data_IF_266743680339
#
_entry.id   IF_266743680339
#
_cell.length_a   1.000
_cell.length_b   1.000
_cell.length_c   1.000
_cell.angle_alpha   90.00
_cell.angle_beta   90.00
_cell.angle_gamma   90.00
#
_symmetry.space_group_name_H-M   'P 1'
#
loop_
_entity.id
_entity.type
_entity.pdbx_description
1 polymer ?
#
# COMPACT_ATOMS: atom_id res chain seq x y z
N UNK A 1 9.53 3.62 -34.15
CA UNK A 1 10.28 2.73 -33.37
C UNK A 1 9.71 1.37 -32.48
N UNK A 2 9.68 0.07 -33.03
CA UNK A 2 8.73 -0.61 -32.36
C UNK A 2 9.42 -1.10 -31.19
N UNK A 3 9.32 -1.08 -29.83
CA UNK A 3 9.36 -2.03 -28.76
C UNK A 3 9.18 -3.46 -29.35
N UNK A 4 10.52 -4.29 -29.23
CA UNK A 4 10.03 -5.58 -29.73
C UNK A 4 9.54 -6.09 -28.11
N UNK A 5 8.58 -6.90 -28.58
CA UNK A 5 7.91 -7.55 -26.97
C UNK A 5 8.51 -8.68 -26.59
N UNK A 6 8.79 -8.04 -25.23
CA UNK A 6 9.87 -8.83 -24.40
C UNK A 6 9.74 -10.36 -24.24
N UNK A 7 10.48 -11.10 -24.50
CA UNK A 7 10.57 -12.14 -24.36
C UNK A 7 10.03 -13.15 -23.63
N UNK A 8 9.05 -13.71 -23.46
CA UNK A 8 8.05 -14.48 -22.74
C UNK A 8 8.35 -15.08 -21.24
N UNK A 9 9.54 -15.36 -21.02
CA UNK A 9 10.05 -15.45 -19.47
C UNK A 9 10.22 -13.79 -18.83
N UNK A 10 10.84 -13.53 -19.55
CA UNK A 10 10.95 -11.77 -18.79
C UNK A 10 9.86 -11.31 -18.61
N UNK A 11 8.40 -11.37 -19.68
CA UNK A 11 7.41 -11.23 -19.09
C UNK A 11 6.83 -11.46 -17.65
N UNK A 12 6.84 -12.86 -17.96
CA UNK A 12 6.31 -13.64 -16.72
C UNK A 12 7.30 -13.25 -15.34
N UNK A 13 8.05 -13.29 -15.57
CA UNK A 13 8.81 -12.68 -14.09
C UNK A 13 8.47 -11.14 -13.63
N UNK A 14 8.58 -10.02 -14.49
CA UNK A 14 8.32 -8.85 -14.43
C UNK A 14 6.87 -9.12 -13.86
N UNK A 15 5.51 -9.68 -14.06
CA UNK A 15 4.65 -9.86 -13.61
C UNK A 15 4.19 -9.91 -12.48
N UNK A 16 5.35 -11.29 -11.77
CA UNK A 16 5.25 -11.95 -10.74
C UNK A 16 5.31 -10.95 -9.64
N UNK A 17 6.85 -10.35 -10.04
CA UNK A 17 7.37 -8.86 -9.28
C UNK A 17 6.38 -8.01 -8.80
N UNK A 18 5.62 -7.13 -9.86
CA UNK A 18 4.68 -7.26 -10.05
C UNK A 18 3.40 -7.33 -8.89
N UNK A 19 3.07 -8.00 -8.86
CA UNK A 19 2.04 -8.92 -8.38
C UNK A 19 2.41 -9.27 -6.63
N UNK A 20 3.77 -9.02 -6.45
CA UNK A 20 4.40 -9.12 -4.76
C UNK A 20 5.14 -8.01 -4.58
N UNK A 21 5.12 -6.88 -5.26
CA UNK A 21 4.84 -5.45 -4.95
C UNK A 21 3.50 -5.20 -4.34
N UNK A 22 2.89 -5.52 -5.46
CA UNK A 22 1.06 -4.90 -5.10
C UNK A 22 0.59 -5.61 -4.17
N UNK A 23 0.89 -6.97 -3.86
CA UNK A 23 0.98 -7.57 -2.01
C UNK A 23 1.14 -6.83 -1.22
N UNK A 24 2.27 -6.70 -1.26
CA UNK A 24 3.08 -5.60 -0.27
C UNK A 24 2.69 -4.42 -0.04
N UNK A 25 1.79 -3.32 -1.01
CA UNK A 25 1.24 -2.60 -0.72
C UNK A 25 0.12 -2.56 -0.39
N UNK A 26 -0.63 -3.50 -0.78
CA UNK A 26 -2.37 -4.25 -0.20
C UNK A 26 -2.37 -4.26 1.01
N UNK A 27 -1.11 -4.94 1.64
CA UNK A 27 -0.91 -5.82 2.96
C UNK A 27 -0.25 -4.88 3.82
N UNK A 28 -0.02 -3.98 3.76
CA UNK A 28 0.87 -2.87 4.52
C UNK A 28 -0.25 -2.56 6.16
N UNK A 29 0.25 -3.12 7.02
CA UNK A 29 -0.16 -2.18 7.71
C UNK A 29 0.44 -1.45 8.78
N UNK A 30 0.10 -0.10 9.47
CA UNK A 30 1.27 0.55 10.60
C UNK A 30 1.69 0.07 11.35
N UNK A 31 2.66 0.36 12.21
CA UNK A 31 3.15 -0.23 12.93
C UNK A 31 2.53 -0.05 14.25
N UNK A 32 2.41 -1.39 14.97
CA UNK A 32 1.38 -0.95 16.28
C UNK A 32 1.83 -0.13 17.61
N UNK A 33 2.91 0.12 17.40
CA UNK A 33 3.42 1.16 18.46
C UNK A 33 2.91 3.05 17.57
N UNK A 34 2.80 2.85 16.42
CA UNK A 34 2.44 4.59 15.98
C UNK A 34 0.80 3.82 16.15
N UNK A 35 0.56 2.83 15.55
CA UNK A 35 -1.08 3.34 15.61
C UNK A 35 -1.38 3.63 17.03
N UNK A 36 -0.76 3.11 17.75
CA UNK A 36 -1.49 3.40 19.10
C UNK A 36 -1.22 5.06 19.53
N UNK A 37 0.36 5.64 18.96
CA UNK A 37 0.59 6.86 19.25
C UNK A 37 -0.49 7.98 18.47
N UNK A 38 -0.95 7.40 16.97
CA UNK A 38 -2.03 8.27 16.57
C UNK A 38 -3.42 8.37 17.45
N UNK A 39 -3.65 7.04 17.84
CA UNK A 39 -4.85 6.79 18.89
C UNK A 39 -4.92 7.89 19.77
N UNK A 40 -4.06 7.13 20.63
CA UNK A 40 -2.98 8.62 21.58
C UNK A 40 -3.75 9.93 21.40
N UNK A 41 -3.13 10.79 20.92
CA UNK A 41 -3.37 11.73 19.93
C UNK A 41 -4.52 12.45 19.62
N UNK A 42 -4.99 11.66 18.80
CA UNK A 42 -6.79 11.63 18.56
C UNK A 42 -7.53 11.65 19.51
N UNK A 43 -7.29 11.12 20.43
CA UNK A 43 -8.25 11.17 21.86
C UNK A 43 -8.11 12.41 22.48
N UNK A 44 -6.57 13.02 22.71
CA UNK A 44 -6.67 14.21 23.30
C UNK A 44 -6.24 15.34 23.00
N UNK A 45 -7.11 15.29 21.53
CA UNK A 45 -6.54 16.84 20.77
C UNK A 45 -7.04 17.73 20.64
N UNK A 46 -7.50 18.36 21.82
CA UNK A 46 -8.14 19.01 22.52
C UNK A 46 -6.86 20.11 23.22
N UNK A 47 -5.88 19.11 23.99
CA UNK A 47 -5.11 19.37 24.38
C UNK A 47 -3.70 19.50 24.25
N UNK A 48 -3.39 19.15 22.62
CA UNK A 48 -2.42 18.65 22.07
C UNK A 48 -1.73 20.15 22.49
N UNK A 49 -0.21 19.86 22.30
CA UNK A 49 0.81 21.37 22.21
C UNK A 49 0.63 21.24 20.60
N UNK A 50 1.24 21.99 20.27
CA UNK A 50 1.18 22.80 18.84
C UNK A 50 2.55 21.96 18.24
N UNK A 51 2.93 20.78 18.52
CA UNK A 51 4.14 19.90 17.55
C UNK A 51 3.68 18.48 17.58
N UNK A 52 2.64 18.32 19.11
CA UNK A 52 1.83 17.47 18.58
C UNK A 52 0.67 17.27 17.97
N UNK A 53 0.07 18.43 17.72
CA UNK A 53 -0.94 18.74 16.92
C UNK A 53 -0.63 18.84 15.28
N UNK A 54 1.01 18.87 15.24
CA UNK A 54 1.50 18.98 13.53
C UNK A 54 2.04 17.36 13.57
N UNK A 55 2.40 16.57 14.45
CA UNK A 55 2.35 15.17 14.65
C UNK A 55 1.01 14.84 14.17
N UNK A 56 0.32 15.15 14.38
CA UNK A 56 -1.13 14.25 14.42
C UNK A 56 -1.83 14.51 13.25
N UNK A 57 -1.16 16.01 12.72
CA UNK A 57 -1.91 15.83 11.12
C UNK A 57 -1.17 15.80 10.25
N UNK A 58 0.23 15.28 10.54
CA UNK A 58 1.00 14.67 9.81
C UNK A 58 1.06 12.89 9.23
N UNK A 59 0.56 12.60 10.87
CA UNK A 59 -0.23 11.26 10.74
C UNK A 59 -1.24 10.79 9.60
N UNK A 60 -2.28 12.22 9.99
CA UNK A 60 -3.60 11.62 9.16
C UNK A 60 -3.13 12.12 7.69
N UNK A 61 -2.39 13.06 7.48
CA UNK A 61 -2.06 13.09 5.82
C UNK A 61 -1.78 11.69 4.99
N UNK A 62 -0.61 11.06 6.04
CA UNK A 62 0.31 9.86 5.56
C UNK A 62 -0.81 8.67 5.75
N UNK A 63 -1.55 8.46 6.44
CA UNK A 63 -2.97 7.43 6.76
C UNK A 63 -4.07 7.62 5.42
N UNK A 64 -4.07 8.79 5.19
CA UNK A 64 -5.02 8.87 4.09
C UNK A 64 -4.41 8.80 2.81
N UNK A 65 -3.16 9.04 2.21
CA UNK A 65 -2.31 8.56 1.35
C UNK A 65 -1.87 7.14 1.38
N UNK A 66 -2.04 6.84 2.51
CA UNK A 66 -1.81 5.00 2.80
C UNK A 66 -2.67 4.31 2.30
N UNK A 67 -3.99 4.67 2.76
CA UNK A 67 -5.32 3.87 2.44
C UNK A 67 -5.62 3.98 1.23
N UNK A 68 -5.38 5.22 0.31
CA UNK A 68 -5.40 5.25 -1.36
C UNK A 68 -4.49 4.26 -1.96
N UNK A 69 -3.21 4.23 -1.48
CA UNK A 69 -2.31 3.48 -2.30
C UNK A 69 -2.97 1.90 -1.88
N UNK A 70 -3.23 1.30 -0.73
CA UNK A 70 -3.38 0.24 -0.29
C UNK A 70 -4.69 -0.18 -1.49
N UNK A 71 -5.78 0.53 -1.31
CA UNK A 71 -7.12 -0.13 -2.46
C UNK A 71 -7.10 0.45 -3.79
N UNK A 72 -5.62 0.95 -4.09
CA UNK A 72 -5.46 1.03 -5.50
C UNK A 72 -4.54 -0.58 -5.91
N UNK A 73 -3.78 -0.91 -4.83
CA UNK A 73 -2.98 -1.71 -5.04
C UNK A 73 -4.00 -3.43 -5.14
N UNK A 74 -4.40 -3.31 -4.15
CA UNK A 74 -6.16 -4.46 -4.04
C UNK A 74 -6.84 -4.21 -5.35
N UNK A 75 -6.97 -3.30 -5.93
CA UNK A 75 -7.76 -3.43 -6.61
C UNK A 75 -7.26 -3.28 -8.37
N UNK A 76 -5.98 -3.35 -8.58
CA UNK A 76 -4.86 -3.77 -9.10
C UNK A 76 -4.52 -5.15 -9.03
N UNK A 77 -4.54 -5.66 -8.28
CA UNK A 77 -4.08 -6.92 -7.96
C UNK A 77 -5.58 -8.26 -8.28
N UNK A 78 -6.76 -7.36 -7.66
CA UNK A 78 -7.94 -8.55 -8.36
C UNK A 78 -8.17 -8.32 -9.70
N UNK A 79 -8.13 -7.17 -10.68
CA UNK A 79 -7.95 -6.99 -11.59
C UNK A 79 -7.03 -7.82 -12.68
N UNK A 80 -5.55 -7.88 -12.49
CA UNK A 80 -4.70 -8.99 -12.92
C UNK A 80 -5.06 -10.55 -12.55
N UNK A 81 -5.48 -10.77 -11.37
CA UNK A 81 -5.73 -12.04 -10.72
C UNK A 81 -6.64 -12.40 -11.35
N UNK A 82 -8.12 -11.70 -12.21
CA UNK A 82 -9.00 -12.10 -12.54
C UNK A 82 -8.48 -12.28 -13.99
N UNK A 83 -7.58 -11.82 -14.51
CA UNK A 83 -6.89 -11.73 -15.88
C UNK A 83 -5.99 -12.92 -16.07
N UNK A 84 -5.44 -13.40 -15.26
CA UNK A 84 -4.21 -14.36 -14.85
C UNK A 84 -4.50 -15.10 -13.77
N UNK A 85 -4.86 -16.05 -13.68
CA UNK A 85 -5.46 -16.62 -12.34
C UNK A 85 -3.99 -17.17 -11.58
N UNK A 86 -3.44 -17.91 -12.75
CA UNK A 86 -2.04 -18.55 -12.84
C UNK A 86 -0.73 -17.65 -11.75
N UNK A 87 -1.12 -16.38 -11.45
CA UNK A 87 -0.14 -15.71 -10.60
C UNK A 87 -1.12 -15.60 -9.01
N UNK A 88 -2.05 -16.34 -8.92
CA UNK A 88 -3.03 -16.54 -7.90
C UNK A 88 -2.11 -17.24 -6.53
N UNK A 89 -0.87 -17.76 -7.24
CA UNK A 89 -0.74 -18.88 -6.16
C UNK A 89 0.09 -18.60 -5.04
N UNK A 90 0.48 -19.12 -3.64
CA UNK A 90 0.57 -18.68 -2.55
C UNK A 90 1.51 -18.18 -2.27
N UNK A 91 1.72 -16.96 -1.33
CA UNK A 91 2.77 -16.34 -0.70
C UNK A 91 4.35 -16.86 -0.85
#
# INVERSE_FOLDING_TARGET
MSAAAPAEPAWQTALEASVAALRRVAGYALDPALDQRVLELGERKEFLTPAEHQELLAWVAFTEQRALDKFTAERALRRLLALRPDLGGAP
#
